data_IF_157684826176
#
_entry.id   IF_157684826176
#
_cell.length_a   1.000
_cell.length_b   1.000
_cell.length_c   1.000
_cell.angle_alpha   90.00
_cell.angle_beta   90.00
_cell.angle_gamma   90.00
#
_symmetry.space_group_name_H-M   'P 1'
#
loop_
_entity.id
_entity.type
_entity.pdbx_description
1 polymer ?
#
# COMPACT_ATOMS: atom_id res chain seq x y z
N UNK A 1 3.59 33.17 -7.27
CA UNK A 1 2.39 32.28 -6.68
C UNK A 1 2.57 32.93 -5.35
N UNK A 2 1.73 33.16 -4.20
CA UNK A 2 1.36 33.55 -2.92
C UNK A 2 2.00 33.01 -2.02
N UNK A 3 3.89 32.77 -1.48
CA UNK A 3 4.26 32.04 -0.32
C UNK A 3 3.07 33.08 0.69
N UNK A 4 2.51 31.51 1.19
CA UNK A 4 1.54 32.51 2.67
C UNK A 4 2.57 32.89 3.74
N UNK A 5 2.47 34.30 4.01
CA UNK A 5 3.08 34.80 4.91
C UNK A 5 2.74 34.62 5.99
N UNK A 6 3.78 33.29 6.78
CA UNK A 6 3.16 33.01 8.37
C UNK A 6 3.66 33.72 9.29
N UNK A 7 4.17 35.03 8.89
CA UNK A 7 5.40 35.87 10.12
C UNK A 7 4.66 37.11 10.72
N UNK A 8 3.65 37.09 10.07
CA UNK A 8 2.24 37.76 10.65
C UNK A 8 1.59 37.15 11.90
N UNK A 9 1.91 38.74 13.03
CA UNK A 9 1.31 37.38 14.68
C UNK A 9 0.04 37.93 14.46
N UNK A 10 -0.51 36.17 14.38
CA UNK A 10 -1.65 35.68 14.68
C UNK A 10 -2.26 35.50 15.98
N UNK A 11 -4.01 35.24 16.35
CA UNK A 11 -4.74 35.03 17.01
C UNK A 11 -4.40 33.62 16.98
N UNK A 12 -4.35 32.81 18.12
CA UNK A 12 -4.41 31.09 18.25
C UNK A 12 -5.19 30.52 17.72
N UNK A 13 -6.53 30.79 16.96
CA UNK A 13 -7.07 30.03 16.14
C UNK A 13 -6.81 30.40 14.71
N UNK A 14 -6.26 31.40 13.90
CA UNK A 14 -5.99 31.72 13.00
C UNK A 14 -4.88 30.74 12.39
N UNK A 15 -3.75 30.65 13.26
CA UNK A 15 -2.56 30.09 13.18
C UNK A 15 -2.78 28.44 12.83
N UNK A 16 -3.12 27.82 13.44
CA UNK A 16 -3.59 26.29 13.27
C UNK A 16 -3.84 26.09 11.46
N UNK A 17 -5.55 26.74 11.31
CA UNK A 17 -5.72 26.69 10.58
C UNK A 17 -5.18 26.79 9.49
N UNK A 18 -4.63 27.97 9.01
CA UNK A 18 -3.48 27.99 7.90
C UNK A 18 -2.03 27.47 7.80
N UNK A 19 -1.80 26.77 8.81
CA UNK A 19 -0.61 25.79 8.94
C UNK A 19 -1.17 24.69 8.38
N UNK A 20 -2.28 24.41 8.65
CA UNK A 20 -3.35 23.04 8.22
C UNK A 20 -3.21 23.26 6.64
N UNK A 21 -3.71 24.40 5.63
CA UNK A 21 -3.92 24.82 4.61
C UNK A 21 -2.64 24.60 3.83
N UNK A 22 -1.37 25.48 4.04
CA UNK A 22 -0.04 24.98 3.60
C UNK A 22 0.25 23.84 3.78
N UNK A 23 0.23 23.17 4.73
CA UNK A 23 0.60 21.60 4.63
C UNK A 23 -0.16 20.76 3.06
N UNK A 24 -1.62 21.07 3.43
CA UNK A 24 -2.08 20.55 2.28
C UNK A 24 -1.91 20.86 1.25
N UNK A 25 -1.62 22.26 0.71
CA UNK A 25 -1.44 23.13 -0.45
C UNK A 25 0.07 22.35 -0.81
N UNK A 26 1.22 22.09 -0.19
CA UNK A 26 2.34 21.25 -0.76
C UNK A 26 2.34 19.68 -1.01
N UNK A 27 1.17 19.11 -0.18
CA UNK A 27 0.75 17.74 -0.36
C UNK A 27 0.25 17.38 -1.73
N UNK A 28 -0.62 18.23 -2.23
CA UNK A 28 -1.18 18.55 -3.46
C UNK A 28 -0.24 18.75 -4.54
N UNK A 29 1.02 19.68 -4.11
CA UNK A 29 1.75 19.74 -5.30
C UNK A 29 2.97 18.33 -5.28
N UNK A 30 2.95 18.32 -3.94
CA UNK A 30 3.62 16.50 -4.34
C UNK A 30 3.22 15.21 -4.86
N UNK A 31 1.45 15.55 -4.53
CA UNK A 31 0.72 14.39 -5.10
C UNK A 31 0.78 14.58 -7.19
N UNK A 32 1.29 15.80 -7.51
CA UNK A 32 0.88 16.11 -8.85
C UNK A 32 1.85 15.46 -9.28
N UNK A 33 3.45 15.02 -8.29
CA UNK A 33 3.89 14.85 -9.01
C UNK A 33 4.60 13.09 -9.91
N UNK A 34 4.60 13.16 -11.23
CA UNK A 34 4.49 12.04 -11.96
C UNK A 34 5.83 11.39 -12.33
N UNK A 35 6.08 10.45 -11.08
CA UNK A 35 7.24 9.06 -11.30
C UNK A 35 6.85 8.81 -12.00
N UNK A 36 5.76 8.09 -12.95
CA UNK A 36 5.93 7.20 -13.88
C UNK A 36 6.73 7.64 -15.24
N UNK A 37 6.10 9.38 -15.68
CA UNK A 37 6.34 9.56 -16.77
C UNK A 37 8.14 10.16 -17.05
N UNK A 38 8.68 9.73 -15.80
CA UNK A 38 10.18 9.61 -15.70
C UNK A 38 11.32 8.48 -15.60
N UNK A 39 10.24 7.44 -15.45
CA UNK A 39 10.45 6.17 -15.45
C UNK A 39 11.47 5.45 -17.24
N UNK A 40 11.18 6.45 -18.34
CA UNK A 40 11.96 6.14 -20.15
C UNK A 40 12.97 6.61 -19.49
N UNK A 41 13.34 8.09 -18.65
CA UNK A 41 14.28 9.06 -19.52
C UNK A 41 14.76 8.77 -18.25
N UNK A 42 16.60 7.87 -18.13
CA UNK A 42 17.35 7.69 -17.38
C UNK A 42 18.57 8.63 -17.40
N UNK A 43 18.33 9.78 -17.77
CA UNK A 43 19.12 11.10 -18.27
C UNK A 43 19.80 11.79 -16.68
N UNK A 44 20.66 12.01 -16.18
CA UNK A 44 21.44 12.81 -15.41
C UNK A 44 20.62 14.19 -15.36
N UNK A 45 19.78 14.90 -16.58
CA UNK A 45 19.14 15.90 -16.97
C UNK A 45 17.48 15.90 -16.07
N UNK A 46 17.13 14.35 -16.25
CA UNK A 46 15.78 14.19 -16.19
C UNK A 46 15.71 13.76 -14.28
N UNK A 47 16.73 13.86 -13.86
CA UNK A 47 16.99 13.34 -12.18
C UNK A 47 17.33 14.87 -11.54
N UNK A 48 17.80 15.30 -12.07
CA UNK A 48 17.92 16.82 -12.01
C UNK A 48 16.52 17.69 -11.57
N UNK A 49 16.21 17.57 -12.71
CA UNK A 49 14.46 17.96 -12.31
C UNK A 49 13.24 17.70 -11.83
N UNK A 50 13.63 16.55 -11.36
CA UNK A 50 12.93 15.46 -10.41
C UNK A 50 13.65 16.42 -8.94
N UNK A 51 14.99 16.42 -8.64
CA UNK A 51 15.24 16.65 -7.07
C UNK A 51 15.24 18.01 -6.86
N UNK A 52 15.25 19.31 -8.09
CA UNK A 52 14.68 20.46 -8.24
C UNK A 52 12.86 20.60 -7.91
N UNK A 53 12.44 19.58 -7.98
CA UNK A 53 10.71 19.57 -7.85
C UNK A 53 10.63 18.97 -6.26
N UNK A 54 11.55 18.24 -6.58
CA UNK A 54 10.79 17.35 -4.78
C UNK A 54 11.78 18.16 -3.58
N UNK A 55 12.99 18.15 -3.57
CA UNK A 55 13.40 18.96 -2.54
C UNK A 55 12.86 20.01 -1.77
N UNK A 56 12.60 21.09 -2.97
CA UNK A 56 12.05 22.47 -2.08
C UNK A 56 10.77 22.14 -1.65
N UNK A 57 9.68 20.97 -1.63
CA UNK A 57 8.79 20.64 -0.96
C UNK A 57 8.89 20.09 -0.01
N UNK A 58 10.03 19.21 0.17
CA UNK A 58 10.58 18.66 1.18
C UNK A 58 11.08 19.76 2.76
N UNK A 59 11.59 20.77 1.90
CA UNK A 59 12.21 21.90 2.69
C UNK A 59 10.98 22.86 3.24
N UNK A 60 10.04 23.45 2.06
CA UNK A 60 8.73 23.88 2.24
C UNK A 60 7.99 23.24 3.30
N UNK A 61 7.59 22.07 3.77
CA UNK A 61 6.69 21.16 4.53
C UNK A 61 8.00 20.95 5.58
N UNK A 62 8.78 20.94 5.66
CA UNK A 62 9.75 21.25 7.06
C UNK A 62 9.69 22.19 8.16
N UNK A 63 9.63 23.56 7.00
CA UNK A 63 9.38 25.05 7.45
C UNK A 63 8.39 25.04 7.83
N UNK A 64 7.09 24.70 7.45
CA UNK A 64 5.45 24.54 8.30
C UNK A 64 5.98 24.13 9.25
N UNK A 65 6.16 22.74 9.32
CA UNK A 65 6.18 21.61 10.33
C UNK A 65 7.26 22.26 11.91
N UNK A 66 8.35 22.73 11.62
CA UNK A 66 9.29 23.87 12.66
C UNK A 66 8.63 24.53 13.00
N UNK A 67 8.02 25.53 12.61
CA UNK A 67 7.36 27.13 13.03
C UNK A 67 6.26 26.21 13.92
N UNK A 68 4.85 25.63 13.48
CA UNK A 68 3.94 24.67 14.05
C UNK A 68 4.97 24.44 15.67
N UNK A 69 5.78 23.23 15.31
CA UNK A 69 6.63 23.05 16.64
C UNK A 69 7.17 23.98 17.56
N UNK A 70 7.85 25.15 17.39
CA UNK A 70 8.52 26.30 17.74
C UNK A 70 7.03 26.75 18.55
N UNK A 71 5.74 27.00 18.07
CA UNK A 71 4.56 28.02 18.59
C UNK A 71 4.14 26.71 19.77
N UNK A 72 3.76 25.42 19.53
CA UNK A 72 4.07 24.61 20.62
C UNK A 72 4.69 24.08 21.67
N UNK A 73 6.10 24.63 21.56
CA UNK A 73 6.78 24.92 23.19
C UNK A 73 7.09 25.71 23.81
N UNK A 74 5.96 26.72 23.77
CA UNK A 74 5.97 27.71 24.79
C UNK A 74 5.46 28.10 26.13
N UNK A 75 4.03 26.49 26.53
CA UNK A 75 3.54 26.45 27.13
C UNK A 75 3.62 24.72 27.80
N UNK A 76 4.23 24.40 28.82
CA UNK A 76 4.70 23.09 29.64
C UNK A 76 3.56 22.45 29.98
N UNK A 77 2.36 23.35 31.05
CA UNK A 77 1.37 22.74 31.47
C UNK A 77 0.09 22.39 30.54
N UNK A 78 -0.07 22.10 29.73
CA UNK A 78 -0.46 21.58 28.81
C UNK A 78 -0.31 20.45 27.79
N UNK A 79 -0.73 18.86 28.35
CA UNK A 79 -0.36 17.81 28.47
C UNK A 79 -0.96 17.64 27.22
N UNK A 80 -1.79 17.93 26.04
CA UNK A 80 -2.37 17.52 24.75
C UNK A 80 -1.29 18.75 23.97
N UNK A 81 -1.25 19.62 24.05
CA UNK A 81 -0.14 20.49 23.71
C UNK A 81 1.41 20.13 23.28
N UNK A 82 1.70 19.54 24.73
CA UNK A 82 2.94 18.72 24.46
C UNK A 82 2.95 17.55 23.97
N UNK A 83 1.82 16.79 23.79
CA UNK A 83 1.83 15.32 23.15
C UNK A 83 1.69 15.98 21.26
N UNK A 84 1.09 16.92 21.27
CA UNK A 84 1.01 17.55 19.63
C UNK A 84 2.52 17.76 19.47
N UNK A 85 3.11 19.13 20.23
CA UNK A 85 4.69 19.01 20.05
C UNK A 85 5.71 17.64 20.18
N UNK A 86 5.60 16.63 20.70
CA UNK A 86 6.29 15.70 20.72
C UNK A 86 6.29 15.15 18.66
N UNK A 87 5.18 14.99 18.60
CA UNK A 87 4.67 14.15 17.56
C UNK A 87 4.92 15.57 16.52
N UNK A 88 5.40 16.63 16.06
CA UNK A 88 5.59 17.69 15.23
C UNK A 88 6.73 17.39 15.35
N UNK A 89 7.60 17.44 16.58
CA UNK A 89 8.60 17.57 16.27
C UNK A 89 9.53 15.96 15.42
N UNK A 90 8.79 14.79 15.93
CA UNK A 90 9.28 13.77 15.23
C UNK A 90 9.20 14.06 13.64
N UNK A 91 7.95 14.12 13.23
CA UNK A 91 7.69 14.33 12.00
C UNK A 91 8.63 14.85 10.96
N UNK A 92 9.17 16.12 11.46
CA UNK A 92 10.16 17.14 11.42
C UNK A 92 11.47 17.01 11.13
N UNK A 93 12.00 15.75 12.20
CA UNK A 93 12.81 15.07 12.20
C UNK A 93 12.74 13.96 10.73
N UNK A 94 11.84 13.52 10.78
CA UNK A 94 11.95 12.28 10.07
C UNK A 94 11.93 13.03 8.26
N UNK A 95 11.34 14.22 8.24
CA UNK A 95 11.38 14.86 6.75
C UNK A 95 12.68 15.23 6.66
N UNK A 96 13.28 15.75 8.23
CA UNK A 96 14.93 16.51 7.61
C UNK A 96 16.27 15.40 7.04
N UNK A 97 15.78 14.29 8.04
CA UNK A 97 16.45 12.95 7.36
C UNK A 97 16.19 12.33 5.82
N UNK A 98 14.76 12.27 5.60
CA UNK A 98 14.97 11.72 3.82
C UNK A 98 15.49 13.31 3.17
N UNK A 99 14.98 14.31 3.38
CA UNK A 99 15.97 15.66 2.41
C UNK A 99 17.53 15.25 2.38
N UNK A 100 18.20 14.91 4.13
CA UNK A 100 19.51 14.64 3.55
C UNK A 100 19.78 13.40 2.92
N UNK A 101 18.78 11.90 3.26
CA UNK A 101 19.17 11.35 1.99
C UNK A 101 18.60 11.66 0.83
N UNK A 102 18.01 11.84 0.26
CA UNK A 102 17.45 12.40 -1.27
C UNK A 102 18.49 13.37 -1.54
N UNK A 103 19.44 14.21 -0.80
CA UNK A 103 19.89 15.24 -1.33
C UNK A 103 21.71 14.56 -1.54
N UNK A 104 21.91 13.95 -0.56
CA UNK A 104 23.31 13.38 -0.51
C UNK A 104 23.51 11.70 -1.06
N UNK A 105 22.36 11.69 -1.91
CA UNK A 105 22.20 10.20 -2.22
C UNK A 105 23.60 10.05 -3.17
N UNK A 106 24.21 8.71 -2.93
CA UNK A 106 25.10 8.21 -3.84
C UNK A 106 24.82 7.94 -5.31
N UNK A 107 25.76 8.01 -6.09
CA UNK A 107 25.32 7.41 -7.40
C UNK A 107 24.75 6.53 -7.35
N UNK A 108 23.43 6.07 -7.75
CA UNK A 108 22.91 5.04 -7.94
C UNK A 108 22.15 4.49 -9.41
N UNK A 109 21.45 3.20 -9.39
CA UNK A 109 20.67 3.30 -10.54
C UNK A 109 19.11 3.88 -10.94
N UNK A 110 19.17 4.16 -12.03
CA UNK A 110 17.66 4.67 -12.09
C UNK A 110 16.43 4.42 -11.50
N UNK A 111 16.33 3.47 -11.12
CA UNK A 111 15.50 2.82 -10.57
C UNK A 111 15.08 3.01 -8.63
N UNK A 112 16.89 3.27 -8.07
CA UNK A 112 16.81 2.68 -6.57
C UNK A 112 16.66 4.49 -6.35
N UNK A 113 17.10 5.42 -7.44
CA UNK A 113 17.07 6.74 -7.72
C UNK A 113 15.53 7.49 -7.63
N UNK A 114 14.12 6.44 -8.71
CA UNK A 114 12.58 6.58 -8.43
C UNK A 114 12.44 6.18 -7.42
N UNK A 115 12.88 4.78 -6.49
CA UNK A 115 12.45 4.35 -4.90
C UNK A 115 12.64 5.74 -4.01
N UNK A 116 13.77 6.29 -3.91
CA UNK A 116 14.13 7.51 -3.56
C UNK A 116 13.28 8.72 -3.72
N UNK A 117 13.03 9.10 -4.45
CA UNK A 117 11.73 10.37 -4.63
C UNK A 117 10.55 9.88 -4.35
N UNK A 118 10.09 8.60 -4.59
CA UNK A 118 8.82 7.86 -4.13
C UNK A 118 8.94 7.71 -2.83
N UNK A 119 10.16 7.51 -1.92
CA UNK A 119 9.98 7.21 -0.81
C UNK A 119 9.79 8.58 0.09
N UNK A 120 11.08 9.40 -0.52
CA UNK A 120 10.50 10.88 -0.20
C UNK A 120 9.26 11.32 0.06
N UNK A 121 8.81 11.72 -1.41
CA UNK A 121 7.16 11.49 -1.30
C UNK A 121 6.47 11.31 -0.14
N UNK A 122 6.27 9.90 -0.15
CA UNK A 122 5.74 9.16 1.10
C UNK A 122 5.98 9.75 2.28
N UNK A 123 6.88 9.93 2.56
CA UNK A 123 7.46 10.46 3.57
C UNK A 123 6.69 11.98 4.52
N UNK A 124 6.79 12.54 3.21
CA UNK A 124 5.60 13.82 3.44
C UNK A 124 4.87 13.85 3.37
N UNK A 125 3.66 13.01 2.77
CA UNK A 125 2.21 12.74 3.05
C UNK A 125 1.88 12.09 4.59
N UNK A 126 3.20 11.33 4.84
CA UNK A 126 3.07 10.69 6.14
C UNK A 126 3.42 11.79 7.43
N UNK A 127 4.03 12.84 7.34
CA UNK A 127 4.25 13.38 8.12
C UNK A 127 3.47 14.57 7.73
N UNK A 128 2.76 15.26 6.93
CA UNK A 128 1.76 16.04 7.10
C UNK A 128 0.92 15.53 7.69
N UNK A 129 0.35 14.24 7.32
CA UNK A 129 -0.86 13.23 7.89
C UNK A 129 -0.93 12.99 9.35
N UNK A 130 0.49 13.15 9.93
CA UNK A 130 0.97 12.93 11.34
C UNK A 130 0.62 14.06 12.13
N UNK A 131 0.68 15.22 11.50
CA UNK A 131 1.02 16.58 12.70
C UNK A 131 -0.23 16.64 11.95
N UNK A 132 -0.86 17.05 10.53
CA UNK A 132 -2.48 17.41 10.88
C UNK A 132 -3.04 16.73 12.09
N UNK A 133 -3.26 15.24 12.42
CA UNK A 133 -3.87 14.56 13.15
C UNK A 133 -3.88 15.17 14.54
N UNK A 134 -2.20 15.29 14.81
CA UNK A 134 -2.11 16.26 15.98
C UNK A 134 -2.86 17.14 16.24
N UNK A 135 -2.88 18.03 15.28
CA UNK A 135 -3.59 19.47 14.66
C UNK A 135 -4.77 19.61 15.68
N UNK A 136 -5.34 18.62 14.48
CA UNK A 136 -7.08 18.69 14.72
C UNK A 136 -7.26 18.19 15.75
N UNK A 137 -6.87 16.94 16.64
CA UNK A 137 -6.84 16.81 18.04
C UNK A 137 -6.71 17.69 19.07
N UNK A 138 -5.72 18.47 19.05
CA UNK A 138 -5.43 19.68 19.98
C UNK A 138 -6.29 21.08 19.93
N UNK A 139 -7.00 21.19 18.83
CA UNK A 139 -8.12 22.10 18.30
C UNK A 139 -9.43 21.77 18.15
N UNK A 140 -9.69 20.31 17.96
CA UNK A 140 -11.19 19.64 18.02
C UNK A 140 -11.30 20.12 16.68
N UNK A 141 -10.68 19.91 15.43
CA UNK A 141 -10.94 20.09 14.27
C UNK A 141 -11.05 18.86 13.61
N UNK A 142 -11.48 18.82 12.67
CA UNK A 142 -11.76 17.39 11.51
C UNK A 142 -10.58 17.41 11.00
N UNK A 143 -9.68 16.33 11.03
CA UNK A 143 -8.89 15.83 10.03
C UNK A 143 -9.08 15.91 8.50
N UNK A 144 -8.69 16.50 7.33
CA UNK A 144 -9.00 16.52 6.05
C UNK A 144 -8.09 16.05 5.38
N UNK A 145 -6.80 15.83 5.45
CA UNK A 145 -6.21 14.83 4.54
C UNK A 145 -7.41 13.42 4.42
N UNK A 146 -6.76 13.34 3.05
CA UNK A 146 -7.82 12.70 2.60
C UNK A 146 -6.92 10.92 2.27
N UNK A 147 -7.42 10.17 3.64
CA UNK A 147 -6.89 8.55 4.36
C UNK A 147 -7.45 7.87 3.31
N UNK A 148 -9.09 8.28 2.59
CA UNK A 148 -10.10 7.51 2.05
C UNK A 148 -9.56 6.90 0.48
N UNK A 149 -8.59 8.39 -0.13
CA UNK A 149 -8.53 8.14 -1.62
C UNK A 149 -6.78 7.40 -1.74
N UNK A 150 -6.07 7.25 -0.37
CA UNK A 150 -4.91 6.31 -0.48
C UNK A 150 -5.48 5.16 -0.01
N UNK A 151 -6.05 4.74 0.82
CA UNK A 151 -6.49 3.53 1.22
C UNK A 151 -7.17 3.01 -0.21
N UNK A 152 -7.99 3.85 -0.98
CA UNK A 152 -8.50 3.33 -1.84
C UNK A 152 -7.80 2.93 -3.04
N UNK A 153 -6.89 3.57 -3.34
CA UNK A 153 -5.39 3.17 -4.28
C UNK A 153 -4.69 1.94 -3.82
N UNK A 154 -4.39 1.63 -2.63
CA UNK A 154 -3.84 0.66 -2.08
C UNK A 154 -4.68 -0.35 -2.09
N UNK A 155 -6.02 -0.73 -2.02
CA UNK A 155 -7.25 -1.60 -2.10
C UNK A 155 -7.21 -1.57 -3.86
N UNK A 156 -7.01 -0.96 -4.37
CA UNK A 156 -7.33 -1.24 -6.01
C UNK A 156 -5.67 -2.12 -6.79
N UNK A 157 -4.72 -1.32 -5.95
CA UNK A 157 -3.24 -2.00 -6.29
C UNK A 157 -3.60 -3.33 -5.44
N UNK A 158 -3.86 -3.66 -4.56
CA UNK A 158 -3.70 -4.90 -3.66
C UNK A 158 -4.83 -5.99 -4.98
N UNK A 159 -6.05 -5.73 -5.08
CA UNK A 159 -6.84 -6.54 -5.97
C UNK A 159 -6.40 -6.52 -7.59
N UNK A 160 -5.32 -6.05 -8.02
CA UNK A 160 -4.64 -6.42 -9.05
C UNK A 160 -3.50 -7.49 -8.64
N UNK A 161 -2.74 -7.20 -8.08
CA UNK A 161 -1.80 -8.00 -7.60
C UNK A 161 -2.69 -9.57 -6.96
N UNK A 162 -3.65 -9.72 -6.17
CA UNK A 162 -4.18 -10.81 -5.96
C UNK A 162 -4.72 -11.44 -7.60
N UNK A 163 -5.37 -10.81 -8.21
CA UNK A 163 -5.69 -11.05 -9.96
C UNK A 163 -4.22 -12.15 -10.64
N UNK A 164 -3.53 -11.24 -10.67
CA UNK A 164 -1.90 -11.56 -10.88
C UNK A 164 -1.65 -12.73 -10.29
N UNK A 165 -1.41 -13.04 -8.93
CA UNK A 165 -1.50 -13.94 -8.28
C UNK A 165 -2.55 -15.00 -8.01
N UNK A 166 -3.39 -15.14 -8.65
CA UNK A 166 -4.41 -16.00 -8.64
C UNK A 166 -4.23 -16.61 -10.42
N UNK A 167 -3.74 -16.02 -11.67
CA UNK A 167 -3.86 -16.56 -12.41
C UNK A 167 -2.55 -17.20 -12.72
N UNK A 168 -1.31 -17.00 -12.35
CA UNK A 168 -0.03 -17.21 -11.77
C UNK A 168 -0.07 -18.98 -11.03
N UNK A 169 -1.08 -18.51 -9.99
CA UNK A 169 -1.27 -20.16 -9.20
C UNK A 169 -2.00 -21.19 -9.66
N UNK A 170 -3.27 -20.46 -10.79
CA UNK A 170 -3.94 -21.08 -11.60
C UNK A 170 -2.97 -21.92 -13.32
N UNK A 171 -2.38 -21.16 -13.35
CA UNK A 171 -1.05 -21.49 -14.65
C UNK A 171 -0.09 -22.49 -14.12
N UNK A 172 0.15 -22.50 -12.77
CA UNK A 172 0.85 -23.43 -12.03
C UNK A 172 0.34 -25.11 -11.54
N UNK A 173 -1.39 -24.72 -11.51
CA UNK A 173 -1.89 -25.86 -11.60
C UNK A 173 -2.17 -26.71 -12.95
N UNK A 174 -2.39 -28.09 -13.00
CA UNK A 174 -3.02 -29.20 -13.77
C UNK A 174 -1.55 -29.77 -14.24
N UNK A 175 -1.24 -30.49 -15.63
CA UNK A 175 -0.39 -30.99 -16.60
C UNK A 175 0.01 -29.96 -17.66
N UNK A 176 -0.21 -28.67 -17.51
CA UNK A 176 0.08 -27.85 -18.31
C UNK A 176 1.87 -28.20 -18.68
N UNK A 177 2.15 -27.63 -20.02
CA UNK A 177 3.65 -27.85 -20.38
C UNK A 177 4.44 -26.30 -19.62
N UNK A 178 5.59 -26.36 -19.01
CA UNK A 178 5.91 -25.07 -18.80
C UNK A 178 5.98 -23.74 -20.00
N UNK A 179 5.82 -23.92 -21.12
CA UNK A 179 5.84 -22.79 -21.63
C UNK A 179 4.38 -22.50 -21.58
N UNK A 180 3.39 -23.03 -21.82
CA UNK A 180 2.38 -22.45 -21.45
C UNK A 180 1.74 -21.70 -20.24
N UNK A 181 2.47 -21.90 -19.10
CA UNK A 181 2.33 -21.26 -17.97
C UNK A 181 3.41 -19.42 -17.86
N UNK A 182 4.29 -19.69 -18.44
CA UNK A 182 5.05 -19.14 -18.53
C UNK A 182 4.26 -17.47 -19.62
N UNK A 183 3.96 -18.44 -20.38
CA UNK A 183 2.96 -17.69 -21.41
C UNK A 183 1.89 -17.05 -20.58
N UNK A 184 1.20 -17.60 -19.86
CA UNK A 184 -0.22 -17.11 -18.84
C UNK A 184 0.82 -15.97 -18.49
N UNK A 185 1.72 -16.06 -17.50
CA UNK A 185 2.18 -15.13 -16.14
C UNK A 185 2.97 -14.27 -17.13
N UNK A 186 3.29 -14.14 -18.31
CA UNK A 186 3.58 -13.34 -18.87
C UNK A 186 2.31 -12.31 -19.35
N UNK A 187 1.33 -12.94 -19.67
CA UNK A 187 0.15 -12.20 -19.99
C UNK A 187 -0.69 -11.24 -19.05
N UNK A 188 -0.56 -11.81 -17.57
CA UNK A 188 -1.22 -11.44 -16.20
C UNK A 188 0.08 -10.25 -16.01
N UNK A 189 1.18 -10.04 -16.51
CA UNK A 189 2.03 -9.23 -15.81
C UNK A 189 2.05 -7.83 -16.98
N UNK A 190 2.02 -8.18 -17.83
CA UNK A 190 1.35 -7.19 -19.24
C UNK A 190 0.32 -6.93 -18.84
N UNK A 191 -0.68 -7.41 -18.42
CA UNK A 191 -1.98 -6.54 -18.49
C UNK A 191 -1.89 -6.17 -16.77
N UNK A 192 -1.16 -6.02 -15.97
CA UNK A 192 -0.91 -5.63 -14.86
C UNK A 192 -0.40 -4.22 -14.97
N UNK A 193 1.23 -4.14 -15.99
CA UNK A 193 1.97 -2.91 -16.42
C UNK A 193 0.95 -2.04 -16.80
N UNK A 194 -0.34 -2.45 -17.54
CA UNK A 194 -1.05 -1.46 -18.62
C UNK A 194 -2.12 -1.08 -17.59
N UNK A 195 -2.41 -1.58 -16.30
CA UNK A 195 -3.26 -1.10 -15.96
C UNK A 195 -3.29 0.18 -14.92
N UNK A 196 -4.59 1.11 -15.03
CA UNK A 196 -4.83 1.94 -14.27
C UNK A 196 -4.11 2.35 -13.24
N UNK A 197 -3.94 1.43 -12.67
CA UNK A 197 -3.57 1.64 -10.99
C UNK A 197 -1.69 1.29 -11.17
N UNK A 198 -1.14 0.64 -12.19
CA UNK A 198 0.37 0.93 -12.35
C UNK A 198 1.01 1.95 -11.71
N UNK A 199 0.76 3.28 -11.95
CA UNK A 199 0.82 4.36 -11.33
C UNK A 199 1.04 4.58 -9.81
N UNK A 200 -0.24 3.71 -9.25
CA UNK A 200 -0.02 3.78 -7.98
C UNK A 200 0.53 2.68 -6.82
N UNK A 201 1.30 1.59 -7.53
CA UNK A 201 2.33 0.66 -7.75
C UNK A 201 3.68 1.48 -7.07
N UNK A 202 4.52 0.67 -6.10
CA UNK A 202 5.50 0.69 -5.25
C UNK A 202 6.45 0.74 -6.68
N UNK A 203 7.72 2.23 -6.86
CA UNK A 203 8.35 1.93 -8.13
C UNK A 203 8.68 0.35 -7.83
N UNK A 204 9.32 0.23 -6.50
CA UNK A 204 10.29 -1.17 -6.69
C UNK A 204 9.20 -2.02 -7.27
N UNK A 205 7.93 -2.61 -6.76
CA UNK A 205 7.16 -3.09 -7.65
C UNK A 205 7.28 -3.27 -9.20
N UNK A 206 7.07 -1.71 -9.53
CA UNK A 206 7.17 -1.82 -10.68
C UNK A 206 8.37 -2.49 -11.19
N UNK A 207 9.55 -2.03 -11.34
CA UNK A 207 11.12 -2.38 -11.65
C UNK A 207 10.82 -3.95 -11.87
N UNK A 208 10.49 -4.88 -10.32
CA UNK A 208 10.66 -6.17 -10.51
C UNK A 208 9.76 -6.19 -11.61
N UNK A 209 8.56 -5.72 -12.36
CA UNK A 209 7.92 -6.98 -12.74
C UNK A 209 7.90 -6.63 -14.16
N UNK A 210 9.19 -4.86 -14.64
CA UNK A 210 9.23 -4.74 -16.01
C UNK A 210 10.78 -6.00 -15.98
N UNK A 211 11.28 -6.27 -15.27
CA UNK A 211 12.85 -6.77 -15.48
C UNK A 211 11.98 -8.89 -15.88
N UNK A 212 11.05 -8.93 -14.68
CA UNK A 212 10.47 -10.38 -15.41
C UNK A 212 9.82 -10.38 -16.44
N UNK A 213 8.84 -9.53 -17.16
CA UNK A 213 8.57 -8.98 -18.31
C UNK A 213 9.36 -9.49 -19.38
N UNK A 214 10.47 -8.52 -19.13
CA UNK A 214 11.34 -8.47 -20.14
C UNK A 214 11.86 -10.22 -20.01
N UNK A 215 12.66 -10.80 -18.77
CA UNK A 215 13.20 -11.80 -18.71
C UNK A 215 12.01 -12.93 -19.61
N UNK A 216 11.15 -13.09 -19.25
CA UNK A 216 9.72 -13.91 -20.04
C UNK A 216 9.62 -13.70 -20.89
N UNK A 217 9.57 -12.46 -21.85
CA UNK A 217 9.36 -11.97 -23.25
C UNK A 217 10.54 -12.60 -24.23
N UNK A 218 11.96 -12.46 -23.50
CA UNK A 218 13.39 -13.01 -23.94
C UNK A 218 13.23 -14.75 -24.06
N UNK A 219 12.81 -15.56 -23.00
CA UNK A 219 13.16 -17.14 -22.84
C UNK A 219 11.80 -17.16 -24.14
N UNK A 220 10.50 -16.78 -24.13
CA UNK A 220 9.53 -17.38 -24.46
C UNK A 220 9.61 -16.90 -26.50
N UNK A 221 10.69 -16.30 -27.18
CA UNK A 221 10.81 -15.39 -28.11
C UNK A 221 12.15 -16.07 -28.65
N UNK A 222 12.83 -16.81 -28.08
CA UNK A 222 13.89 -17.88 -27.97
C UNK A 222 13.54 -18.75 -29.10
N UNK A 223 14.06 -19.11 -30.12
CA UNK A 223 14.04 -20.42 -30.96
C UNK A 223 14.64 -21.63 -30.35
N UNK A 224 15.27 -21.36 -29.62
CA UNK A 224 16.08 -22.35 -28.89
C UNK A 224 15.88 -22.85 -27.59
N UNK A 225 14.81 -22.48 -26.69
CA UNK A 225 14.31 -22.25 -25.56
C UNK A 225 14.83 -23.32 -24.51
N UNK A 226 16.33 -23.08 -23.72
CA UNK A 226 16.37 -24.00 -22.62
C UNK A 226 15.87 -23.51 -21.65
N UNK A 227 15.22 -25.59 -21.59
CA UNK A 227 14.34 -25.59 -20.34
C UNK A 227 15.09 -25.36 -18.99
N UNK A 228 16.01 -25.60 -18.28
CA UNK A 228 16.52 -24.98 -17.38
C UNK A 228 16.59 -23.71 -16.92
N UNK A 229 16.47 -22.78 -17.48
CA UNK A 229 16.01 -21.43 -18.02
C UNK A 229 14.81 -20.93 -17.54
N UNK A 230 13.74 -21.71 -18.61
CA UNK A 230 12.66 -21.69 -18.20
C UNK A 230 12.13 -22.11 -16.53
N UNK A 231 12.51 -22.85 -15.99
CA UNK A 231 12.44 -23.58 -15.34
C UNK A 231 12.57 -22.59 -13.77
N UNK A 232 14.00 -21.86 -14.10
CA UNK A 232 13.97 -21.11 -12.95
C UNK A 232 12.96 -19.64 -13.01
N UNK A 233 13.08 -19.30 -14.60
CA UNK A 233 12.07 -18.14 -14.44
C UNK A 233 10.67 -18.18 -13.85
N UNK A 234 9.91 -19.72 -14.22
CA UNK A 234 9.10 -19.68 -13.35
C UNK A 234 9.23 -19.50 -12.13
N UNK A 235 10.34 -19.92 -11.17
CA UNK A 235 10.94 -20.40 -9.55
C UNK A 235 10.59 -18.55 -9.38
N UNK A 236 11.14 -17.57 -10.20
CA UNK A 236 11.42 -16.09 -10.36
C UNK A 236 9.58 -15.83 -9.97
N UNK A 237 8.91 -15.82 -10.84
CA UNK A 237 7.58 -15.49 -11.29
C UNK A 237 7.10 -15.68 -9.89
N UNK A 238 7.26 -16.66 -9.11
CA UNK A 238 6.61 -17.42 -8.18
C UNK A 238 6.88 -16.54 -6.73
N UNK A 239 8.09 -16.23 -6.69
CA UNK A 239 8.66 -15.55 -5.32
C UNK A 239 7.99 -14.15 -6.08
N UNK A 240 8.03 -13.54 -7.40
CA UNK A 240 7.67 -12.22 -7.44
C UNK A 240 6.72 -12.14 -6.67
N UNK A 241 5.68 -12.21 -7.73
CA UNK A 241 3.97 -12.82 -7.16
C UNK A 241 3.93 -12.65 -5.54
N UNK A 242 4.42 -13.64 -4.72
CA UNK A 242 4.50 -13.57 -3.44
C UNK A 242 4.89 -12.71 -2.79
N UNK A 243 6.12 -11.87 -3.31
CA UNK A 243 6.20 -10.60 -2.19
C UNK A 243 5.49 -9.67 -2.38
N UNK A 244 4.93 -9.34 -3.43
CA UNK A 244 3.60 -8.26 -3.90
C UNK A 244 2.05 -8.68 -3.46
N UNK A 245 2.53 -9.49 -2.07
CA UNK A 245 1.43 -9.75 -1.85
C UNK A 245 1.62 -9.18 -0.03
N UNK A 246 2.93 -8.64 -0.31
CA UNK A 246 3.08 -7.83 1.35
C UNK A 246 2.51 -6.29 1.18
N UNK A 247 1.82 -6.31 -0.11
CA UNK A 247 0.96 -4.87 0.10
C UNK A 247 0.20 -4.78 1.29
N UNK A 248 -0.62 -6.37 1.61
CA UNK A 248 -1.52 -6.31 3.15
C UNK A 248 -1.14 -5.80 4.33
N UNK A 249 0.57 -5.97 4.02
CA UNK A 249 1.30 -5.19 5.43
C UNK A 249 0.95 -3.67 5.48
N UNK A 250 0.82 -3.13 4.45
CA UNK A 250 0.79 -1.13 4.99
C UNK A 250 -0.44 -1.17 6.04
N UNK A 251 -0.03 0.10 6.44
CA UNK A 251 -0.97 0.33 7.30
C UNK A 251 -2.26 0.61 7.25
N UNK A 252 -2.22 1.39 6.40
CA UNK A 252 -4.11 1.32 6.17
C UNK A 252 -4.93 0.46 5.17
N UNK A 253 -4.44 -1.00 4.96
CA UNK A 253 -4.91 -1.50 5.05
C UNK A 253 -5.19 -2.68 5.98
N UNK A 254 -3.76 -2.72 6.56
CA UNK A 254 -3.74 -3.39 8.57
C UNK A 254 -5.19 -2.95 9.03
N UNK A 255 -5.19 -1.54 9.07
CA UNK A 255 -6.35 -0.91 9.96
C UNK A 255 -8.04 -1.17 9.15
N UNK A 256 -8.13 -1.08 7.90
CA UNK A 256 -9.39 -1.55 7.83
C UNK A 256 -9.75 -2.97 7.51
N UNK A 257 -8.49 -4.29 6.97
CA UNK A 257 -8.77 -4.93 7.31
C UNK A 257 -8.96 -5.58 8.73
N UNK A 258 -8.55 -5.04 9.46
CA UNK A 258 -9.24 -5.32 11.11
C UNK A 258 -10.62 -4.89 11.21
N UNK A 259 -11.00 -3.57 10.74
CA UNK A 259 -12.23 -3.41 11.40
C UNK A 259 -13.20 -4.23 10.58
N UNK A 260 -12.75 -4.70 9.00
CA UNK A 260 -13.79 -5.34 8.81
C UNK A 260 -13.83 -6.85 9.38
N UNK A 261 -12.37 -7.39 9.71
CA UNK A 261 -12.97 -8.66 10.05
C UNK A 261 -13.29 -8.86 11.70
N UNK A 262 -13.58 -7.78 12.07
CA UNK A 262 -13.80 -8.02 13.21
C UNK A 262 -15.43 -7.72 13.00
N UNK A 263 -15.97 -6.83 12.32
CA UNK A 263 -17.74 -6.54 11.83
C UNK A 263 -17.92 -8.13 10.61
N UNK A 264 -17.43 -8.94 10.46
CA UNK A 264 -17.26 -10.28 9.79
C UNK A 264 -17.28 -11.07 10.93
N UNK A 265 -16.59 -11.22 11.81
CA UNK A 265 -16.99 -12.41 13.27
C UNK A 265 -18.23 -11.73 13.53
N UNK A 266 -18.44 -10.47 13.78
CA UNK A 266 -19.88 -10.36 14.70
C UNK A 266 -21.28 -10.66 14.21
N UNK A 267 -20.90 -10.34 12.33
CA UNK A 267 -21.75 -10.83 11.87
C UNK A 267 -21.76 -12.82 11.42
N UNK A 268 -21.14 -13.84 11.68
CA UNK A 268 -20.86 -14.64 11.99
C UNK A 268 -21.97 -14.85 13.19
N UNK A 269 -21.73 -14.84 14.52
CA UNK A 269 -22.16 -14.50 15.75
C UNK A 269 -23.85 -14.16 15.68
N UNK A 270 -24.35 -13.08 14.77
CA UNK A 270 -25.48 -13.04 14.41
C UNK A 270 -26.12 -14.13 13.57
N UNK A 271 -25.26 -14.86 12.85
CA UNK A 271 -25.96 -15.91 12.13
C UNK A 271 -26.31 -15.23 10.93
N UNK A 272 -25.74 -14.42 10.51
CA UNK A 272 -25.67 -14.06 9.12
C UNK A 272 -25.53 -14.49 8.17
N UNK A 273 -25.97 -14.95 6.63
CA UNK A 273 -25.75 -15.88 5.59
C UNK A 273 -24.50 -15.31 4.70
N UNK A 274 -24.41 -16.89 3.88
CA UNK A 274 -23.33 -16.63 3.04
C UNK A 274 -23.10 -15.57 2.01
N UNK A 275 -24.28 -15.17 1.70
CA UNK A 275 -24.03 -14.03 0.80
C UNK A 275 -23.93 -12.33 1.72
N UNK A 276 -24.48 -12.68 2.94
CA UNK A 276 -23.82 -11.27 3.48
C UNK A 276 -22.83 -11.01 3.97
N UNK A 277 -21.74 -12.15 4.19
CA UNK A 277 -20.62 -12.62 4.62
C UNK A 277 -19.81 -12.53 3.40
N UNK A 278 -19.71 -12.73 2.35
CA UNK A 278 -19.44 -12.29 1.01
C UNK A 278 -19.49 -11.05 0.95
N UNK A 279 -20.44 -10.37 0.65
CA UNK A 279 -20.63 -9.03 0.51
C UNK A 279 -19.84 -7.98 1.69
N UNK A 280 -19.75 -8.45 2.58
CA UNK A 280 -18.70 -7.84 3.58
C UNK A 280 -17.33 -8.01 3.47
N UNK A 281 -16.97 -9.22 3.03
CA UNK A 281 -15.90 -9.72 2.70
C UNK A 281 -14.91 -9.45 1.39
N UNK A 282 -16.15 -8.75 0.81
CA UNK A 282 -15.55 -8.25 -1.10
C UNK A 282 -14.27 -7.16 -0.61
N UNK A 283 -14.28 -6.38 0.23
CA UNK A 283 -13.41 -5.74 -0.01
C UNK A 283 -11.85 -6.49 0.52
N UNK A 284 -11.91 -7.16 1.10
CA UNK A 284 -10.45 -8.19 1.66
C UNK A 284 -9.96 -8.81 0.30
N UNK A 285 -10.61 -9.15 -0.71
CA UNK A 285 -10.12 -9.16 -2.18
C UNK A 285 -8.56 -8.79 -2.01
N UNK A 286 -7.44 -9.93 -1.71
CA UNK A 286 -6.31 -10.06 -1.92
C UNK A 286 -5.66 -10.46 -0.97
N UNK A 287 -6.15 -10.46 0.53
CA UNK A 287 -5.66 -10.66 1.61
C UNK A 287 -5.46 -12.05 1.98
N UNK A 288 -6.28 -13.06 1.39
CA UNK A 288 -5.75 -14.39 1.76
C UNK A 288 -6.28 -15.03 0.84
N UNK A 289 -5.26 -16.29 0.02
CA UNK A 289 -5.38 -17.30 -1.29
C UNK A 289 -7.17 -18.14 -1.31
N UNK A 290 -6.93 -18.32 0.51
CA UNK A 290 -7.91 -18.98 0.36
C UNK A 290 -9.52 -18.70 0.44
N UNK A 291 -9.67 -17.38 0.96
CA UNK A 291 -10.56 -15.95 1.07
C UNK A 291 -10.75 -15.73 -0.82
N UNK A 292 -10.26 -15.35 -0.92
CA UNK A 292 -9.99 -15.11 -2.45
C UNK A 292 -10.89 -16.36 -3.44
N UNK A 293 -10.70 -17.18 -3.27
CA UNK A 293 -10.86 -18.45 -3.43
C UNK A 293 -12.95 -18.48 -3.34
N UNK A 294 -12.99 -18.47 -1.84
CA UNK A 294 -14.59 -18.62 -1.13
C UNK A 294 -15.23 -17.18 -2.24
N UNK A 295 -14.67 -16.08 -2.41
CA UNK A 295 -14.98 -14.96 -3.09
C UNK A 295 -15.50 -15.03 -4.50
N UNK A 296 -14.70 -16.22 -4.94
CA UNK A 296 -14.83 -16.63 -6.55
C UNK A 296 -16.37 -17.45 -6.54
N UNK A 297 -16.34 -18.08 -6.07
CA UNK A 297 -17.49 -19.15 -6.08
C UNK A 297 -18.98 -18.71 -6.36
N UNK A 298 -19.22 -18.47 -7.78
CA UNK A 298 -20.49 -17.97 -8.52
C UNK A 298 -21.84 -18.20 -8.00
N UNK A 299 -22.43 -19.42 -7.33
CA UNK A 299 -23.07 -20.09 -7.15
C UNK A 299 -23.58 -19.78 -5.61
N UNK A 300 -24.52 -19.30 -5.13
CA UNK A 300 -24.68 -19.53 -4.11
C UNK A 300 -24.91 -20.96 -3.11
N UNK A 301 -25.52 -21.86 -4.01
CA UNK A 301 -25.83 -23.32 -4.16
C UNK A 301 -24.90 -23.99 -3.30
N UNK A 302 -23.35 -23.57 -3.62
CA UNK A 302 -22.03 -24.36 -3.21
C UNK A 302 -21.27 -23.99 -2.35
N UNK A 303 -22.22 -22.54 -1.80
CA UNK A 303 -21.27 -21.87 -0.29
C UNK A 303 -21.88 -22.50 0.83
N UNK A 304 -20.58 -23.69 1.75
CA UNK A 304 -20.74 -23.61 3.00
C UNK A 304 -20.42 -22.72 3.64
N UNK A 305 -21.44 -22.75 4.84
CA UNK A 305 -21.30 -21.63 5.68
C UNK A 305 -19.92 -21.79 6.75
N UNK A 306 -19.72 -23.37 6.61
CA UNK A 306 -18.62 -23.52 8.01
C UNK A 306 -16.99 -23.07 7.20
N UNK A 307 -16.90 -23.06 5.89
CA UNK A 307 -16.17 -22.85 5.14
C UNK A 307 -15.23 -21.60 4.85
N UNK A 308 -16.52 -20.54 5.28
CA UNK A 308 -16.91 -18.90 5.44
C UNK A 308 -16.41 -18.41 6.94
N UNK A 309 -17.16 -19.78 8.08
CA UNK A 309 -16.55 -19.06 9.42
C UNK A 309 -15.18 -19.82 9.85
N UNK A 310 -14.63 -20.36 9.27
CA UNK A 310 -13.09 -21.34 9.33
C UNK A 310 -11.88 -20.17 8.95
N UNK A 311 -12.32 -19.38 7.48
CA UNK A 311 -11.54 -18.90 7.08
C UNK A 311 -11.52 -17.34 7.92
N UNK A 312 -12.40 -16.45 7.53
CA UNK A 312 -12.74 -15.51 8.83
C UNK A 312 -12.31 -15.61 9.88
N UNK A 313 -12.91 -16.63 10.62
CA UNK A 313 -11.69 -16.69 11.76
C UNK A 313 -10.49 -16.95 12.26
N UNK A 314 -9.78 -17.34 11.04
CA UNK A 314 -8.66 -17.44 11.37
C UNK A 314 -7.95 -16.41 10.96
N UNK A 315 -8.02 -15.53 9.67
CA UNK A 315 -7.92 -14.42 9.60
C UNK A 315 -8.22 -13.51 10.85
N UNK A 316 -9.04 -13.36 11.39
CA UNK A 316 -9.36 -12.78 12.61
C UNK A 316 -8.17 -12.71 13.65
N UNK A 317 -8.19 -14.10 13.85
CA UNK A 317 -7.06 -14.37 14.77
C UNK A 317 -5.89 -14.36 14.63
N UNK A 318 -4.65 -14.58 13.23
CA UNK A 318 -4.13 -14.11 12.71
C UNK A 318 -3.64 -12.69 12.56
N UNK A 319 -4.70 -11.32 12.28
CA UNK A 319 -5.00 -10.29 13.11
C UNK A 319 -4.79 -10.15 14.51
N UNK A 320 -4.75 -10.53 15.33
CA UNK A 320 -5.26 -10.54 16.62
C UNK A 320 -7.13 -9.87 16.94
N UNK A 321 -7.76 -9.97 16.41
CA UNK A 321 -9.02 -9.86 16.04
C UNK A 321 -9.74 -10.90 17.16
N UNK A 322 -10.08 -10.78 18.37
CA UNK A 322 -11.38 -11.66 19.07
C UNK A 322 -12.05 -13.06 18.28
N UNK A 323 -11.77 -14.30 18.64
CA UNK A 323 -12.73 -14.97 17.84
C UNK A 323 -13.72 -15.32 17.84
N UNK A 324 -15.12 -15.69 17.35
CA UNK A 324 -16.53 -16.02 17.61
C UNK A 324 -16.24 -16.46 18.69
N UNK A 325 -17.55 -15.26 19.86
CA UNK A 325 -17.96 -16.79 21.12
C UNK A 325 -18.25 -18.19 20.85
N UNK A 326 -17.51 -19.07 21.38
CA UNK A 326 -18.28 -20.41 21.48
C UNK A 326 -17.70 -21.35 20.48
N UNK A 327 -16.53 -20.78 19.81
CA UNK A 327 -15.57 -21.80 19.20
C UNK A 327 -14.45 -21.68 20.17
N UNK A 328 -14.23 -23.31 20.59
CA UNK A 328 -12.72 -23.51 21.00
C UNK A 328 -11.53 -23.76 19.73
N UNK A 329 -10.74 -22.61 20.11
CA UNK A 329 -9.28 -22.11 19.69
C UNK A 329 -8.37 -23.46 19.10
N UNK A 330 -9.11 -24.75 19.61
CA UNK A 330 -8.23 -25.83 19.07
C UNK A 330 -8.95 -26.42 17.93
N UNK A 331 -9.77 -26.29 17.16
CA UNK A 331 -10.66 -26.69 16.81
C UNK A 331 -10.18 -26.04 15.04
N UNK A 332 -9.13 -24.71 15.08
CA UNK A 332 -8.80 -24.61 13.54
C UNK A 332 -8.17 -25.66 12.56
N UNK A 333 -9.08 -26.36 11.71
CA UNK A 333 -8.48 -27.57 10.54
C UNK A 333 -7.16 -27.11 10.13
N UNK A 334 -6.33 -27.95 9.60
CA UNK A 334 -5.28 -28.02 8.88
C UNK A 334 -5.99 -27.20 7.56
N UNK A 335 -5.03 -26.46 6.93
CA UNK A 335 -5.28 -25.71 5.95
C UNK A 335 -6.32 -26.28 4.34
N UNK A 336 -7.19 -25.65 3.94
CA UNK A 336 -7.77 -26.25 3.29
C UNK A 336 -7.26 -27.03 1.77
N UNK A 337 -5.66 -27.31 1.33
CA UNK A 337 -4.84 -27.92 0.93
C UNK A 337 -5.12 -29.22 0.64
N UNK A 338 -6.25 -29.79 1.33
CA UNK A 338 -6.23 -31.49 1.28
C UNK A 338 -7.40 -31.74 0.45
N UNK A 339 -8.45 -30.65 -0.04
CA UNK A 339 -9.70 -30.78 -0.41
C UNK A 339 -9.57 -30.77 -1.79
N UNK A 340 -8.93 -30.22 -2.59
CA UNK A 340 -8.99 -30.26 -4.12
C UNK A 340 -7.75 -30.98 -4.54
N UNK A 341 -7.11 -32.20 -4.15
CA UNK A 341 -6.70 -33.23 -4.56
C UNK A 341 -6.94 -34.05 -5.29
N UNK A 342 -8.51 -34.04 -5.01
CA UNK A 342 -9.05 -35.42 -5.40
C UNK A 342 -10.13 -34.55 -6.70
N UNK A 343 -9.92 -33.77 -7.57
CA UNK A 343 -10.94 -33.94 -8.95
C UNK A 343 -9.84 -33.44 -9.89
#
# INVERSE_FOLDING_TARGET
>A
MATVDLDVPFEHVDFVSRALEAIRDVLLRGKSIDLRAAEPDKSEAAHEALLRTIVPLLDETYAIISRVGARFEEDEDDRERVDAADIIALAGMALQQRRTLLTHAQPCDHWTFLENCERSLRSLAKSASVVEGALSRYDHLPARLDRAAELAASLAVRRRYATLRREVWNAGRGHQDLKSRLLAASRGIAALLNSTEYSSMRIGDRRELRMLQFRLQSWLSSEYPAESIGARTWEEVIAVVALLGGISQRSELVAHDLALLAGLVHAIERGDDTRQLREGAEPLFGLDLELDRLLDLHSADGLRLDCWTSVITRLAIERGVAPPAGQPHDSISEPFSSIVSSE
#
